data_IF_970480905432
#
_entry.id   IF_970480905432
#
_cell.length_a   1.000
_cell.length_b   1.000
_cell.length_c   1.000
_cell.angle_alpha   90.00
_cell.angle_beta   90.00
_cell.angle_gamma   90.00
#
_symmetry.space_group_name_H-M   'P 1'
#
loop_
_entity.id
_entity.type
_entity.pdbx_description
1 polymer ?
#
# COMPACT_ATOMS: atom_id res chain seq x y z
N UNK A 1 11.80 10.76 6.36
CA UNK A 1 10.95 11.69 5.77
C UNK A 1 9.55 11.08 5.58
N UNK A 2 8.69 11.71 6.45
CA UNK A 2 7.24 10.90 6.91
C UNK A 2 6.42 12.13 5.43
N UNK A 3 5.90 11.28 3.98
CA UNK A 3 4.87 11.95 3.42
C UNK A 3 3.58 11.54 3.79
N UNK A 4 2.83 12.44 3.82
CA UNK A 4 1.32 12.19 3.96
C UNK A 4 0.64 11.78 2.15
N UNK A 5 0.49 10.22 2.16
CA UNK A 5 -0.18 10.04 0.83
C UNK A 5 -1.80 9.79 1.04
N UNK A 6 -2.72 10.50 0.12
CA UNK A 6 -3.71 9.73 0.18
C UNK A 6 -4.00 8.15 -0.67
N UNK A 7 -4.52 7.19 -0.40
CA UNK A 7 -5.17 6.09 -0.64
C UNK A 7 -6.84 5.84 -0.82
N UNK A 8 -7.09 5.22 -1.88
CA UNK A 8 -8.11 4.86 -1.42
C UNK A 8 -8.30 3.02 -1.44
N UNK A 9 -8.92 2.85 -0.51
CA UNK A 9 -9.36 1.30 0.18
C UNK A 9 -10.66 0.71 -0.07
N UNK A 10 -11.03 -0.41 -0.67
CA UNK A 10 -12.07 -1.29 -0.60
C UNK A 10 -12.32 -1.70 0.28
N UNK A 11 -13.18 -1.67 1.04
CA UNK A 11 -13.88 -2.46 2.21
C UNK A 11 -14.72 -3.88 1.43
N UNK A 12 -14.86 -4.70 2.33
CA UNK A 12 -15.99 -5.84 1.92
C UNK A 12 -16.79 -5.71 2.55
N UNK A 13 -18.16 -6.13 2.35
CA UNK A 13 -19.50 -6.22 2.60
C UNK A 13 -19.22 -6.36 4.27
N UNK A 14 -18.69 -7.89 4.61
CA UNK A 14 -18.60 -7.65 6.07
C UNK A 14 -18.00 -6.35 6.76
N UNK A 15 -16.51 -5.83 6.21
CA UNK A 15 -15.43 -4.83 7.27
C UNK A 15 -16.78 -3.68 6.85
N UNK A 16 -17.56 -3.26 6.47
CA UNK A 16 -18.03 -2.14 6.11
C UNK A 16 -19.42 -2.22 7.22
N UNK A 17 -19.86 -3.61 7.72
CA UNK A 17 -20.71 -3.10 8.55
C UNK A 17 -19.85 -3.67 9.78
N UNK A 18 -19.02 -4.45 10.42
CA UNK A 18 -18.16 -4.03 11.28
C UNK A 18 -17.77 -2.64 11.67
N UNK A 19 -17.55 -1.91 10.61
CA UNK A 19 -17.60 -0.47 10.94
C UNK A 19 -18.66 0.42 11.47
N UNK A 20 -19.49 -0.10 10.63
CA UNK A 20 -21.17 0.19 11.21
C UNK A 20 -21.27 0.13 12.49
N UNK A 21 -21.06 -1.19 12.75
CA UNK A 21 -21.51 -1.48 14.13
C UNK A 21 -20.56 -0.60 15.18
N UNK A 22 -19.45 -0.73 14.99
CA UNK A 22 -18.21 0.00 16.00
C UNK A 22 -18.21 1.65 16.14
N UNK A 23 -19.25 2.12 14.75
CA UNK A 23 -18.89 3.72 14.81
C UNK A 23 -20.55 3.84 15.57
N UNK A 24 -21.73 2.73 15.59
CA UNK A 24 -23.09 2.56 16.28
C UNK A 24 -22.63 2.65 17.77
N UNK A 25 -22.19 1.45 18.52
CA UNK A 25 -21.83 1.60 19.53
C UNK A 25 -20.70 2.45 19.80
N UNK A 26 -19.79 3.02 19.46
CA UNK A 26 -18.84 3.82 20.00
C UNK A 26 -17.78 3.14 20.73
N UNK A 27 -17.70 1.96 19.74
CA UNK A 27 -16.38 0.97 20.47
C UNK A 27 -15.31 1.40 20.26
N UNK A 28 -14.38 2.03 20.83
CA UNK A 28 -13.57 2.53 20.85
C UNK A 28 -12.30 1.52 20.77
N UNK A 29 -12.45 0.16 21.62
CA UNK A 29 -11.32 -0.78 21.02
C UNK A 29 -11.72 -1.69 20.09
N UNK A 30 -12.89 -1.38 19.40
CA UNK A 30 -12.93 -2.34 18.19
C UNK A 30 -12.66 -1.62 16.98
N UNK A 31 -12.54 -0.08 16.92
CA UNK A 31 -12.43 0.93 16.08
C UNK A 31 -10.68 0.64 15.93
N UNK A 32 -9.96 0.34 17.01
CA UNK A 32 -8.48 0.37 16.96
C UNK A 32 -8.22 -0.89 16.42
N UNK A 33 -8.93 -2.28 16.38
CA UNK A 33 -9.05 -3.84 15.90
C UNK A 33 -9.12 -3.72 14.51
N UNK A 34 -9.96 -2.91 14.10
CA UNK A 34 -10.26 -2.60 12.93
C UNK A 34 -9.45 -1.65 11.83
N UNK A 35 -9.06 -0.66 12.43
CA UNK A 35 -7.80 0.17 11.71
C UNK A 35 -6.72 -0.90 11.33
N UNK A 36 -6.28 -1.28 12.36
CA UNK A 36 -4.98 -2.59 12.57
C UNK A 36 -5.07 -3.65 11.84
N UNK A 37 -6.55 -4.16 11.61
CA UNK A 37 -6.53 -5.24 10.88
C UNK A 37 -7.12 -5.37 9.33
N UNK A 38 -7.93 -4.42 9.27
CA UNK A 38 -8.15 -4.40 8.19
C UNK A 38 -7.55 -2.86 6.86
N UNK A 39 -7.31 -2.13 7.80
CA UNK A 39 -7.02 -1.03 7.32
C UNK A 39 -5.97 -0.92 6.79
N UNK A 40 -4.70 -1.20 8.02
CA UNK A 40 -3.49 -0.97 7.87
C UNK A 40 -2.38 -2.17 7.17
N UNK A 41 -3.24 -3.65 7.39
CA UNK A 41 -2.99 -4.67 6.58
C UNK A 41 -3.20 -4.78 5.14
N UNK A 42 -4.70 -4.44 4.80
CA UNK A 42 -5.00 -3.81 3.05
C UNK A 42 -3.99 -2.85 2.77
N UNK A 43 -3.59 -1.69 3.44
CA UNK A 43 -2.61 -0.57 3.07
C UNK A 43 -1.22 -1.42 2.22
N UNK A 44 -0.80 -2.05 3.70
CA UNK A 44 0.62 -2.64 3.48
C UNK A 44 0.18 -3.52 2.55
N UNK A 45 -0.20 -4.35 2.36
CA UNK A 45 0.07 -5.52 1.09
C UNK A 45 -0.47 -4.83 0.00
N UNK A 46 -1.11 -3.39 -0.25
CA UNK A 46 -1.07 -3.15 -1.37
C UNK A 46 0.33 -1.93 -1.76
N UNK A 47 0.79 -1.79 -0.76
CA UNK A 47 2.47 -1.11 -0.91
C UNK A 47 3.30 -2.37 -1.27
N UNK A 48 3.44 -3.47 -0.87
CA UNK A 48 4.19 -4.57 -1.27
C UNK A 48 3.83 -5.08 -2.47
N UNK A 49 2.58 -5.56 -3.15
CA UNK A 49 2.55 -5.90 -4.61
C UNK A 49 2.83 -4.81 -5.53
N UNK A 50 2.94 -3.56 -5.30
CA UNK A 50 3.54 -2.18 -5.96
C UNK A 50 4.80 -2.55 -5.86
N UNK A 51 5.68 -2.93 -4.65
CA UNK A 51 7.06 -3.24 -5.19
C UNK A 51 7.58 -4.51 -5.74
N UNK A 52 6.73 -5.62 -5.58
CA UNK A 52 6.63 -6.74 -6.39
C UNK A 52 6.79 -6.32 -7.78
N UNK A 53 5.47 -5.59 -8.14
CA UNK A 53 5.45 -5.34 -9.59
C UNK A 53 6.71 -4.65 -10.45
N UNK A 54 7.26 -3.64 -9.64
CA UNK A 54 8.00 -2.73 -10.16
C UNK A 54 9.99 -4.03 -9.91
N UNK A 55 9.96 -4.96 -9.26
CA UNK A 55 10.87 -5.42 -8.63
C UNK A 55 10.79 -7.13 -9.93
N UNK A 56 9.41 -7.38 -10.31
CA UNK A 56 9.70 -8.41 -11.11
C UNK A 56 9.43 -8.10 -12.58
N UNK A 57 9.32 -6.71 -13.11
CA UNK A 57 9.25 -6.20 -14.20
C UNK A 57 10.97 -6.35 -15.08
N UNK A 58 11.93 -6.41 -14.01
CA UNK A 58 13.36 -6.16 -14.90
C UNK A 58 13.70 -7.97 -14.55
N UNK A 59 13.90 -8.49 -15.46
CA UNK A 59 15.42 -9.69 -14.92
C UNK A 59 17.41 -9.26 -14.43
N UNK A 60 17.37 -8.02 -14.57
CA UNK A 60 18.65 -7.38 -13.88
C UNK A 60 18.39 -5.76 -14.32
N UNK A 61 17.99 -5.53 -12.83
CA UNK A 61 17.48 -4.23 -12.59
C UNK A 61 18.94 -3.50 -12.70
N UNK A 62 20.11 -4.12 -12.09
CA UNK A 62 21.28 -3.58 -12.05
C UNK A 62 21.98 -3.60 -13.32
N UNK A 63 21.87 -4.29 -14.94
CA UNK A 63 21.77 -3.85 -15.83
C UNK A 63 21.31 -2.72 -16.58
N UNK A 64 20.27 -2.58 -16.24
CA UNK A 64 19.27 -1.77 -16.59
C UNK A 64 19.74 -0.22 -16.50
N UNK A 65 20.23 -0.08 -14.76
CA UNK A 65 20.61 1.55 -14.34
C UNK A 65 22.37 1.55 -15.16
N UNK A 66 22.50 0.66 -15.75
CA UNK A 66 24.30 1.28 -16.30
C UNK A 66 23.53 1.68 -18.06
N UNK A 67 22.69 1.34 -18.21
CA UNK A 67 22.29 1.83 -19.66
C UNK A 67 21.94 3.17 -19.72
N UNK A 68 21.14 3.62 -18.59
CA UNK A 68 20.92 4.66 -18.32
C UNK A 68 21.49 5.71 -18.04
N UNK A 69 22.94 5.84 -17.10
CA UNK A 69 23.69 6.17 -17.35
C UNK A 69 24.64 6.51 -18.45
N UNK A 70 24.88 5.48 -19.60
CA UNK A 70 25.33 6.08 -20.78
C UNK A 70 25.24 6.94 -21.81
N UNK A 71 23.58 6.62 -21.41
CA UNK A 71 22.57 7.66 -22.78
C UNK A 71 22.79 9.43 -22.31
N UNK A 72 23.65 9.62 -20.89
CA UNK A 72 23.36 10.88 -20.87
C UNK A 72 25.12 11.47 -21.21
N UNK A 73 25.79 10.97 -21.59
CA UNK A 73 27.36 10.79 -22.20
C UNK A 73 27.26 11.80 -23.71
N UNK A 74 26.23 11.37 -24.68
CA UNK A 74 26.04 11.74 -25.57
C UNK A 74 25.17 12.78 -25.99
N UNK A 75 25.63 13.92 -25.43
CA UNK A 75 24.91 15.21 -25.99
C UNK A 75 25.17 16.11 -25.56
#
# INVERSE_FOLDING_TARGET
MLEITRKSLSLEPAEVMELERIMTDQDREGAFHFLRQSVYRKLLVSQESRLKSHLDGERNPAGAFHKTSKNGEEE
#
